data_IF_355325195859
#
_entry.id   IF_355325195859
#
_cell.length_a   1.000
_cell.length_b   1.000
_cell.length_c   1.000
_cell.angle_alpha   90.00
_cell.angle_beta   90.00
_cell.angle_gamma   90.00
#
_symmetry.space_group_name_H-M   'P 1'
#
loop_
_entity.id
_entity.type
_entity.pdbx_description
1 polymer ?
#
# COMPACT_ATOMS: atom_id res chain seq x y z
N UNK A 1 15.88 -6.93 6.47
CA UNK A 1 15.41 -5.40 6.19
C UNK A 1 14.14 -5.01 7.48
N UNK A 2 14.20 -4.72 8.19
CA UNK A 2 12.55 -4.39 9.30
C UNK A 2 11.52 -3.16 8.50
N UNK A 3 10.77 -3.38 8.72
CA UNK A 3 9.46 -2.49 7.64
C UNK A 3 10.01 -0.84 7.82
N UNK A 4 10.67 -0.62 9.44
CA UNK A 4 11.10 1.44 8.92
C UNK A 4 12.22 1.47 8.09
N UNK A 5 13.26 0.08 8.23
CA UNK A 5 14.18 0.50 7.19
C UNK A 5 13.55 0.31 5.83
N UNK A 6 12.99 -0.32 5.29
CA UNK A 6 12.33 -0.46 3.91
C UNK A 6 11.70 0.64 3.66
N UNK A 7 10.47 1.11 4.17
CA UNK A 7 10.09 2.41 4.20
C UNK A 7 10.97 3.60 4.17
N UNK A 8 12.23 3.42 4.89
CA UNK A 8 12.69 5.04 4.38
C UNK A 8 13.40 5.21 3.22
N UNK A 9 14.01 3.22 2.94
CA UNK A 9 15.09 3.06 1.73
C UNK A 9 13.90 3.70 0.45
N UNK A 10 12.80 2.82 0.20
CA UNK A 10 11.91 3.07 -0.98
C UNK A 10 11.19 4.31 -0.91
N UNK A 11 10.77 5.22 0.01
CA UNK A 11 10.63 6.49 0.17
C UNK A 11 11.76 7.83 -0.84
N UNK A 12 13.56 7.46 -0.65
CA UNK A 12 14.00 7.88 -0.56
C UNK A 12 14.20 7.41 -2.72
N UNK A 13 13.94 6.16 -3.20
CA UNK A 13 13.79 6.15 -4.12
C UNK A 13 12.51 6.50 -5.56
N UNK A 14 11.33 6.78 -4.61
CA UNK A 14 10.30 7.34 -5.16
C UNK A 14 10.46 8.40 -5.33
N UNK A 15 10.46 9.09 -6.50
CA UNK A 15 10.40 10.48 -7.30
C UNK A 15 9.36 11.27 -6.74
N UNK A 16 9.57 12.72 -5.64
CA UNK A 16 8.33 13.03 -5.72
C UNK A 16 7.25 12.54 -4.54
N UNK A 17 8.26 11.24 -3.62
CA UNK A 17 6.91 10.94 -2.45
C UNK A 17 6.03 11.74 -1.67
N UNK A 18 5.09 11.77 -1.81
CA UNK A 18 4.12 12.53 -0.79
C UNK A 18 3.29 11.90 0.11
N UNK A 19 3.59 12.29 1.25
CA UNK A 19 2.97 11.46 2.39
C UNK A 19 1.41 11.39 2.72
N UNK A 20 1.14 12.80 1.86
CA UNK A 20 -0.44 12.99 2.09
C UNK A 20 -0.98 12.57 0.12
N UNK A 21 -0.23 12.17 -0.64
CA UNK A 21 -0.74 11.25 -2.10
C UNK A 21 -0.85 10.17 -1.74
N UNK A 22 -2.20 9.26 -1.83
CA UNK A 22 -2.54 8.08 -1.65
C UNK A 22 -1.71 7.49 -2.71
N UNK A 23 -1.33 8.01 -3.95
CA UNK A 23 -0.85 7.47 -5.16
C UNK A 23 0.60 7.27 -4.74
N UNK A 24 1.26 7.89 -4.01
CA UNK A 24 2.84 7.65 -3.09
C UNK A 24 2.33 6.32 -2.46
N UNK A 25 1.48 6.26 -1.62
CA UNK A 25 1.42 5.27 -0.84
C UNK A 25 1.26 3.69 -1.62
N UNK A 26 0.10 4.19 -2.42
CA UNK A 26 0.02 2.85 -3.12
C UNK A 26 1.25 2.13 -4.06
N UNK A 27 2.08 2.90 -4.24
CA UNK A 27 3.47 3.09 -4.92
C UNK A 27 4.33 1.97 -3.83
N UNK A 28 3.91 2.47 -2.50
CA UNK A 28 5.10 1.82 -1.96
C UNK A 28 4.36 0.60 -1.32
N UNK A 29 2.96 0.56 -1.42
CA UNK A 29 2.45 -1.24 -1.15
C UNK A 29 2.54 -1.51 -2.23
N UNK A 30 2.48 -1.49 -3.61
CA UNK A 30 3.46 -2.44 -4.37
C UNK A 30 4.61 -2.53 -4.60
N UNK A 31 5.31 -1.95 -4.17
CA UNK A 31 7.21 -2.34 -4.20
C UNK A 31 6.90 -3.12 -2.44
N UNK A 32 6.16 -3.34 -1.70
CA UNK A 32 6.15 -3.85 -0.08
C UNK A 32 5.74 -5.31 -0.99
N UNK A 33 4.48 -5.44 -1.63
CA UNK A 33 3.77 -6.75 -2.16
C UNK A 33 5.12 -7.51 -2.71
N UNK A 34 6.30 -6.56 -3.84
CA UNK A 34 6.88 -6.99 -4.74
C UNK A 34 8.18 -7.76 -3.84
N UNK A 35 8.69 -6.91 -2.47
CA UNK A 35 9.60 -7.04 -1.82
C UNK A 35 9.83 -8.02 -1.05
N UNK A 36 8.60 -8.21 -0.29
CA UNK A 36 8.27 -9.91 0.56
C UNK A 36 8.06 -10.89 0.03
N UNK A 37 7.81 -10.74 -1.18
CA UNK A 37 7.08 -11.77 -1.93
C UNK A 37 5.87 -12.61 -1.53
N UNK A 38 4.71 -11.47 -1.71
CA UNK A 38 3.39 -11.52 -0.80
C UNK A 38 2.20 -11.42 -1.62
N UNK A 39 1.88 -12.89 -1.38
CA UNK A 39 0.60 -13.36 -2.39
C UNK A 39 -0.44 -12.04 -3.26
N UNK A 40 -0.47 -11.27 -1.92
CA UNK A 40 -1.17 -10.61 -2.52
C UNK A 40 -1.19 -9.23 -3.67
N UNK A 41 -1.98 -8.73 -4.27
CA UNK A 41 -1.81 -7.94 -5.59
C UNK A 41 -2.75 -6.76 -5.47
N UNK A 42 -1.84 -5.46 -6.51
CA UNK A 42 -3.05 -4.88 -7.08
C UNK A 42 -3.32 -5.16 -8.29
N UNK A 43 -5.02 -4.82 -8.75
CA UNK A 43 -5.84 -4.87 -9.60
C UNK A 43 -6.36 -3.31 -9.78
N UNK A 44 -5.75 -3.16 -11.34
CA UNK A 44 -6.53 -2.21 -11.38
C UNK A 44 -7.47 -1.95 -12.78
N UNK A 45 -8.65 -1.30 -12.56
CA UNK A 45 -9.66 -1.43 -13.12
C UNK A 45 -9.76 -0.36 -13.95
N UNK A 46 -9.99 -0.67 -15.24
CA UNK A 46 -9.64 0.88 -16.25
C UNK A 46 -11.38 0.81 -16.87
N UNK A 47 -12.65 2.34 -16.36
CA UNK A 47 -13.33 2.52 -16.88
C UNK A 47 -13.03 3.64 -17.48
N UNK A 48 -14.36 3.93 -18.50
CA UNK A 48 -14.32 5.03 -19.37
C UNK A 48 -13.84 6.55 -18.70
N UNK A 49 -14.60 6.90 -17.38
CA UNK A 49 -14.41 7.69 -16.51
C UNK A 49 -13.26 7.76 -15.24
N UNK A 50 -13.01 6.45 -14.61
CA UNK A 50 -12.23 6.51 -13.33
C UNK A 50 -11.40 5.04 -13.51
N UNK A 51 -9.97 5.07 -13.19
CA UNK A 51 -9.35 4.49 -12.81
C UNK A 51 -9.19 3.67 -11.38
N UNK A 52 -10.05 2.67 -10.99
CA UNK A 52 -10.11 2.24 -9.90
C UNK A 52 -9.05 1.35 -9.24
N UNK A 53 -8.88 1.34 -8.17
CA UNK A 53 -7.18 0.08 -7.91
C UNK A 53 -8.13 -0.89 -7.13
N UNK A 54 -7.84 -2.01 -6.79
CA UNK A 54 -8.43 -2.65 -5.98
C UNK A 54 -7.19 -3.68 -5.29
N UNK A 55 -7.00 -4.12 -4.06
CA UNK A 55 -5.64 -4.32 -2.76
C UNK A 55 -6.92 -5.84 -2.90
N UNK A 56 -6.23 -6.56 -3.76
CA UNK A 56 -5.97 -8.11 -3.19
C UNK A 56 -5.35 -8.94 -2.04
N UNK A 57 -6.13 -9.09 -0.72
CA UNK A 57 -5.48 -9.36 -0.05
C UNK A 57 -5.30 -10.99 0.41
N UNK A 58 -4.61 -12.21 0.65
CA UNK A 58 -4.74 -13.05 0.07
C UNK A 58 -4.28 -13.61 1.98
N UNK A 59 -3.92 -12.78 2.79
CA UNK A 59 -4.03 -13.70 4.28
C UNK A 59 -3.98 -12.19 5.09
N UNK A 60 -4.55 -13.10 6.33
CA UNK A 60 -4.40 -11.75 7.41
C UNK A 60 -3.12 -11.07 7.80
N UNK A 61 -1.94 -12.00 7.48
CA UNK A 61 -0.60 -11.49 7.73
C UNK A 61 0.14 -10.35 7.03
N UNK A 62 -0.05 -10.89 5.65
CA UNK A 62 0.18 -9.59 4.64
C UNK A 62 -0.93 -8.34 4.78
N UNK A 63 -2.28 -8.93 5.02
CA UNK A 63 -3.41 -6.96 5.64
C UNK A 63 -2.27 -6.57 6.70
N UNK A 64 -1.69 -7.18 7.39
CA UNK A 64 -1.49 -6.96 8.85
C UNK A 64 0.26 -6.17 8.26
N UNK A 65 1.10 -6.68 7.50
CA UNK A 65 2.30 -6.54 7.10
C UNK A 65 2.31 -4.78 6.27
N UNK A 66 1.33 -5.06 5.28
CA UNK A 66 0.84 -3.66 4.33
C UNK A 66 0.21 -2.94 5.17
N UNK A 67 -0.60 -2.61 5.93
CA UNK A 67 -1.02 -1.58 7.11
C UNK A 67 0.02 -1.37 8.05
N UNK A 68 0.68 -2.08 8.52
CA UNK A 68 2.22 -1.50 9.09
C UNK A 68 3.31 -0.71 8.57
N UNK A 69 3.53 -1.07 6.88
CA UNK A 69 4.49 -0.60 5.72
C UNK A 69 3.41 0.77 5.73
N UNK A 70 2.06 1.15 5.40
CA UNK A 70 1.52 1.84 5.34
C UNK A 70 1.32 3.24 6.45
N UNK A 71 1.09 2.62 7.82
CA UNK A 71 1.36 3.58 9.04
C UNK A 71 2.64 3.97 8.78
N UNK A 72 3.93 3.58 8.95
CA UNK A 72 5.30 4.03 8.87
C UNK A 72 5.50 4.95 7.76
N UNK A 73 4.68 4.79 6.14
CA UNK A 73 4.87 6.10 5.30
C UNK A 73 4.02 7.27 5.50
N UNK A 74 3.04 7.63 5.95
CA UNK A 74 2.21 8.02 6.51
C UNK A 74 3.05 9.21 7.69
N UNK A 75 3.38 10.68 7.22
CA UNK A 75 3.46 11.62 8.63
C UNK A 75 2.47 11.94 9.46
N UNK A 76 2.32 11.20 10.63
CA UNK A 76 1.65 10.99 11.88
C UNK A 76 0.67 12.31 11.72
N UNK A 77 -0.90 11.79 11.32
CA UNK A 77 -2.18 12.37 12.29
C UNK A 77 -3.38 11.37 11.65
N UNK A 78 -3.63 10.54 11.75
CA UNK A 78 -4.61 9.45 11.28
C UNK A 78 -4.37 8.05 11.31
N UNK A 79 -5.72 7.18 11.58
CA UNK A 79 -6.22 5.83 11.68
C UNK A 79 -6.07 5.46 10.22
N UNK A 80 -4.91 6.20 9.65
CA UNK A 80 -5.19 5.48 7.92
C UNK A 80 -4.24 4.21 8.22
N UNK A 81 -4.51 2.93 7.54
CA UNK A 81 -4.85 1.28 7.22
C UNK A 81 -4.87 1.67 5.97
N UNK A 82 -4.77 0.23 5.46
CA UNK A 82 -4.50 -0.44 4.11
C UNK A 82 -5.87 0.59 3.37
N UNK A 83 -6.89 -0.11 4.13
CA UNK A 83 -8.10 -0.02 3.80
C UNK A 83 -8.27 1.81 3.41
N UNK A 84 -8.17 2.60 4.35
CA UNK A 84 -8.04 3.90 3.80
C UNK A 84 -6.86 4.45 2.96
N UNK A 85 -6.06 3.76 2.04
CA UNK A 85 -5.38 3.83 1.13
C UNK A 85 -5.83 3.70 -0.26
N UNK A 86 -6.52 2.70 -0.36
CA UNK A 86 -7.27 1.57 -1.02
C UNK A 86 -8.94 2.19 -1.04
N UNK A 87 -9.22 3.23 -0.24
CA UNK A 87 -10.55 3.95 -0.20
C UNK A 87 -11.61 2.94 -0.26
N UNK A 88 -11.37 1.82 0.78
CA UNK A 88 -12.54 0.30 0.88
C UNK A 88 -12.61 -0.56 0.17
N UNK A 89 -11.49 -0.09 -1.27
CA UNK A 89 -11.30 -1.51 -2.60
C UNK A 89 -10.50 -2.79 -2.14
N UNK A 90 -10.86 -2.76 -1.20
CA UNK A 90 -9.77 -4.31 -0.92
C UNK A 90 -10.48 -5.39 -0.96
N UNK A 91 -10.39 -6.30 -1.53
CA UNK A 91 -10.92 -8.21 -1.31
C UNK A 91 -10.01 -8.99 -0.96
N UNK A 92 -10.50 -9.82 0.28
CA UNK A 92 -9.89 -10.46 0.74
C UNK A 92 -10.36 -12.05 0.36
N UNK A 93 -9.34 -12.45 0.12
CA UNK A 93 -9.32 -13.88 -0.49
C UNK A 93 -9.34 -15.45 0.84
N UNK A 94 -9.33 -14.94 2.16
CA UNK A 94 -8.77 -16.02 3.40
C UNK A 94 -9.86 -16.23 3.98
#
# INVERSE_FOLDING_TARGET
MNFQDFVTKEITKISDFDHNKLDSIRELVRKAIEYYELDSFEEVEKTESTNRRYLHIYSMMEENVLSKIVKLALDHNGEHDIESVYEGYIIRDY
#
